data_IF_272219992442
#
_entry.id   IF_272219992442
#
_cell.length_a   1.000
_cell.length_b   1.000
_cell.length_c   1.000
_cell.angle_alpha   90.00
_cell.angle_beta   90.00
_cell.angle_gamma   90.00
#
_symmetry.space_group_name_H-M   'P 1'
#
loop_
_entity.id
_entity.type
_entity.pdbx_description
1 polymer ?
#
# COMPACT_ATOMS: atom_id res chain seq x y z
N UNK A 1 14.59 45.96 14.88
CA UNK A 1 14.17 45.63 14.60
C UNK A 1 13.90 45.23 14.30
N UNK A 2 14.03 45.01 14.19
CA UNK A 2 13.44 43.70 14.12
C UNK A 2 12.96 43.06 13.97
N UNK A 3 12.90 43.25 14.10
CA UNK A 3 12.45 42.39 13.87
C UNK A 3 12.51 41.63 13.57
N UNK A 4 12.06 42.65 13.28
CA UNK A 4 11.78 40.78 12.91
C UNK A 4 11.28 39.78 12.68
N UNK A 5 11.15 40.66 12.46
CA UNK A 5 11.12 39.60 12.48
C UNK A 5 10.93 38.16 11.78
N UNK A 6 10.61 39.05 12.02
CA UNK A 6 10.32 38.17 11.87
C UNK A 6 10.14 37.74 11.91
N UNK A 7 10.13 37.65 11.15
CA UNK A 7 9.81 36.91 11.13
C UNK A 7 9.15 35.97 10.79
N UNK A 8 9.20 36.55 10.69
CA UNK A 8 9.14 35.38 10.27
C UNK A 8 8.60 34.35 9.76
N UNK A 9 9.07 34.73 9.89
CA UNK A 9 8.33 33.29 9.14
C UNK A 9 8.22 33.15 9.68
N UNK A 10 8.20 33.12 9.63
CA UNK A 10 7.68 31.94 9.30
C UNK A 10 7.43 31.21 9.01
N UNK A 11 7.52 31.84 8.77
CA UNK A 11 6.98 30.81 8.25
C UNK A 11 6.70 30.07 8.30
N UNK A 12 6.42 30.35 8.30
CA UNK A 12 6.62 29.07 8.16
C UNK A 12 6.06 28.44 7.87
N UNK A 13 5.81 28.60 8.10
CA UNK A 13 6.30 27.32 7.41
C UNK A 13 5.38 27.02 7.35
N UNK A 14 5.63 27.31 7.45
CA UNK A 14 5.38 26.04 7.33
C UNK A 14 4.86 25.37 6.95
N UNK A 15 4.88 25.85 7.30
CA UNK A 15 4.04 24.80 6.83
C UNK A 15 4.40 23.93 6.57
N UNK A 16 4.31 23.97 6.34
CA UNK A 16 4.14 23.02 6.14
C UNK A 16 3.76 22.58 6.15
N UNK A 17 4.08 22.59 5.90
CA UNK A 17 4.09 21.47 5.83
C UNK A 17 3.67 20.94 5.17
N UNK A 18 3.87 21.20 5.03
CA UNK A 18 3.79 20.04 4.68
C UNK A 18 3.58 19.68 3.73
N UNK A 19 4.22 19.74 3.83
CA UNK A 19 3.37 19.17 2.82
C UNK A 19 3.81 18.45 2.40
N UNK A 20 3.71 18.63 2.24
CA UNK A 20 3.96 17.05 1.97
C UNK A 20 3.85 17.10 1.59
N UNK A 21 4.27 16.95 1.11
CA UNK A 21 4.55 16.12 0.74
C UNK A 21 4.44 15.71 0.43
N UNK A 22 4.76 15.92 -0.31
CA UNK A 22 4.24 15.08 -0.30
C UNK A 22 4.26 14.13 -0.37
N UNK A 23 4.00 13.84 -0.58
CA UNK A 23 3.83 12.19 -0.97
C UNK A 23 4.36 11.98 -1.84
N UNK A 24 4.97 12.64 -2.81
CA UNK A 24 5.41 12.37 -3.95
C UNK A 24 5.41 10.89 -4.65
N UNK A 25 5.31 10.29 -5.52
CA UNK A 25 5.44 9.46 -6.15
C UNK A 25 4.62 8.64 -5.83
N UNK A 26 4.15 8.41 -4.51
CA UNK A 26 3.05 7.34 -3.71
C UNK A 26 1.98 7.34 -4.59
N UNK A 27 1.08 6.41 -4.59
CA UNK A 27 -0.55 6.56 -5.27
C UNK A 27 -1.35 7.21 -3.78
N UNK A 28 -0.69 7.32 -2.72
CA UNK A 28 -1.63 7.86 -1.69
C UNK A 28 -2.23 8.52 -1.82
N UNK A 29 -2.78 9.14 -3.25
CA UNK A 29 -3.82 10.45 -2.68
C UNK A 29 -5.33 9.69 -2.71
N UNK A 30 -5.20 8.79 -3.03
CA UNK A 30 -6.61 7.88 -3.00
C UNK A 30 -6.70 7.44 -1.53
N UNK A 31 -5.87 7.76 -0.56
CA UNK A 31 -6.17 7.00 0.83
C UNK A 31 -5.15 5.97 1.16
N UNK A 32 -4.61 5.44 -0.26
CA UNK A 32 -3.44 3.82 0.18
C UNK A 32 -2.27 4.64 -0.52
N UNK A 33 -1.41 3.11 -0.55
CA UNK A 33 0.12 3.87 -1.03
C UNK A 33 0.68 1.86 -1.55
N UNK A 34 1.44 2.26 -2.12
CA UNK A 34 1.88 0.77 -3.31
C UNK A 34 2.98 1.36 -3.47
N UNK A 35 3.46 0.05 -3.51
CA UNK A 35 4.97 -0.13 -4.57
C UNK A 35 5.39 -0.92 -4.86
N UNK A 36 5.86 -0.86 -6.06
CA UNK A 36 6.85 -2.51 -7.21
C UNK A 36 7.21 -3.17 -5.17
N UNK A 37 7.46 -4.64 -5.80
CA UNK A 37 7.97 -5.79 -5.00
C UNK A 37 8.35 -6.69 -6.23
N UNK A 38 9.54 -6.95 -5.37
CA UNK A 38 9.72 -8.43 -5.31
C UNK A 38 10.56 -9.43 -4.71
N UNK A 39 9.41 -10.25 -4.39
CA UNK A 39 9.63 -10.64 -2.68
C UNK A 39 8.88 -11.89 -3.20
N UNK A 40 9.76 -13.25 -2.60
CA UNK A 40 9.14 -14.25 -2.18
C UNK A 40 8.53 -14.46 -1.04
N UNK A 41 7.57 -14.98 -0.97
CA UNK A 41 6.80 -15.63 0.31
C UNK A 41 6.11 -17.06 1.06
N UNK A 42 5.92 -17.38 2.04
CA UNK A 42 5.27 -18.41 2.34
C UNK A 42 3.99 -18.55 2.73
N UNK A 43 3.09 -18.89 1.94
CA UNK A 43 1.67 -18.93 2.75
C UNK A 43 1.73 -19.59 4.07
N UNK A 44 1.02 -18.78 5.18
CA UNK A 44 1.04 -19.76 6.62
C UNK A 44 0.01 -20.12 7.16
N UNK A 45 -1.51 -19.34 6.59
CA UNK A 45 -2.52 -20.14 6.50
C UNK A 45 -3.06 -21.19 6.01
N UNK A 46 -3.94 -21.83 6.86
CA UNK A 46 -4.25 -23.13 6.27
C UNK A 46 -4.99 -22.81 4.86
N UNK A 47 -5.38 -21.61 4.67
CA UNK A 47 -6.66 -21.63 3.60
C UNK A 47 -6.23 -20.18 3.13
N UNK A 48 -5.94 -19.48 2.70
CA UNK A 48 -5.67 -18.08 2.33
C UNK A 48 -6.84 -17.71 1.00
N UNK A 49 -7.98 -16.59 1.28
CA UNK A 49 -8.54 -16.27 0.00
C UNK A 49 -7.35 -15.22 -0.86
N UNK A 50 -7.46 -15.06 -2.07
CA UNK A 50 -7.19 -14.33 -2.97
C UNK A 50 -8.43 -13.85 -3.72
N UNK A 51 -7.94 -12.47 -3.02
CA UNK A 51 -8.80 -11.55 -3.94
C UNK A 51 -8.62 -10.40 -5.06
N UNK A 52 -9.72 -9.81 -5.52
CA UNK A 52 -9.62 -9.34 -6.77
C UNK A 52 -8.84 -8.03 -6.43
N UNK A 53 -8.73 -7.60 -5.35
CA UNK A 53 -8.28 -5.98 -4.88
C UNK A 53 -7.41 -6.24 -3.47
N UNK A 54 -7.22 -5.48 -2.62
CA UNK A 54 -6.70 -5.39 -1.70
C UNK A 54 -7.51 -4.97 -0.72
N UNK A 55 -8.46 -5.71 -0.39
CA UNK A 55 -9.75 -5.75 0.76
C UNK A 55 -10.71 -7.10 0.82
N UNK A 56 -10.71 -7.05 2.32
CA UNK A 56 -11.39 -7.90 2.75
C UNK A 56 -12.53 -8.23 2.07
N UNK A 57 -13.66 -7.00 1.98
CA UNK A 57 -14.59 -7.12 0.73
C UNK A 57 -14.69 -6.99 -0.76
N UNK A 58 -13.44 -6.99 -1.15
CA UNK A 58 -13.38 -7.39 -2.58
C UNK A 58 -13.50 -8.90 -2.91
N UNK A 59 -14.04 -9.37 -4.17
CA UNK A 59 -14.30 -10.84 -4.99
C UNK A 59 -13.22 -11.11 -4.22
N UNK A 60 -13.46 -12.55 -4.05
CA UNK A 60 -12.77 -14.16 -3.83
C UNK A 60 -11.96 -14.54 -5.64
N UNK A 61 -10.76 -14.56 -5.61
CA UNK A 61 -10.77 -14.98 -7.64
C UNK A 61 -9.76 -16.19 -6.97
N UNK A 62 -10.02 -16.65 -5.98
CA UNK A 62 -8.73 -18.26 -5.39
C UNK A 62 -8.31 -18.25 -4.16
N UNK A 63 -7.89 -19.08 -4.20
CA UNK A 63 -7.05 -19.59 -2.90
C UNK A 63 -5.69 -19.89 -2.81
N UNK A 64 -5.05 -19.37 -2.16
CA UNK A 64 -3.12 -20.24 -2.00
C UNK A 64 -3.57 -20.76 -0.50
N UNK A 65 -2.88 -22.07 -0.46
CA UNK A 65 -2.62 -22.82 0.94
C UNK A 65 -1.51 -23.20 1.71
N UNK A 66 -1.44 -23.01 3.17
CA UNK A 66 -0.28 -23.11 3.89
C UNK A 66 0.96 -24.29 3.05
N UNK A 67 1.88 -23.24 3.09
CA UNK A 67 3.45 -23.47 2.59
C UNK A 67 3.11 -23.16 1.33
N UNK A 68 2.46 -22.95 0.51
CA UNK A 68 2.37 -22.20 -0.83
C UNK A 68 3.06 -21.55 -0.94
N UNK A 69 3.87 -21.42 -1.91
CA UNK A 69 5.32 -20.12 -2.69
C UNK A 69 4.82 -19.36 -3.53
N UNK A 70 4.30 -18.22 -3.18
CA UNK A 70 3.96 -16.86 -3.97
C UNK A 70 4.90 -15.90 -4.12
N UNK A 71 5.12 -15.34 -5.32
CA UNK A 71 5.52 -14.04 -5.32
C UNK A 71 5.09 -12.47 -5.87
N UNK A 72 5.07 -11.48 -4.62
CA UNK A 72 4.48 -10.49 -4.73
C UNK A 72 5.12 -9.31 -5.50
N UNK A 73 4.51 -8.79 -6.44
CA UNK A 73 5.10 -8.16 -7.33
C UNK A 73 4.33 -6.61 -6.86
N UNK A 74 3.93 -6.12 -6.30
CA UNK A 74 3.29 -5.51 -5.93
C UNK A 74 2.81 -5.27 -4.28
N UNK A 75 3.24 -4.76 -3.52
CA UNK A 75 2.67 -4.42 -2.54
C UNK A 75 2.42 -3.21 -2.13
N UNK A 76 1.00 -2.99 -1.61
CA UNK A 76 -0.06 -1.69 -0.67
C UNK A 76 -0.65 -1.94 0.15
N UNK A 77 -0.57 -0.73 0.91
CA UNK A 77 -1.51 -0.83 1.97
C UNK A 77 -2.67 0.13 1.83
N UNK A 78 -3.82 -0.37 2.43
CA UNK A 78 -4.92 0.24 2.02
C UNK A 78 -5.36 1.41 2.81
N UNK A 79 -6.09 2.29 2.11
CA UNK A 79 -7.04 2.99 3.20
C UNK A 79 -7.33 2.68 4.77
N UNK A 80 -7.41 1.02 4.58
CA UNK A 80 -7.96 0.56 6.64
C UNK A 80 -6.52 0.93 6.72
N UNK A 81 -5.64 0.87 6.58
CA UNK A 81 -4.24 0.44 7.26
C UNK A 81 -3.83 -1.24 6.79
N UNK A 82 -4.34 -2.10 6.18
CA UNK A 82 -4.01 -3.28 6.07
C UNK A 82 -3.22 -3.43 4.74
N UNK A 83 -2.04 -4.56 5.04
CA UNK A 83 -0.94 -4.31 4.02
C UNK A 83 -1.60 -5.48 3.27
N UNK A 84 -1.52 -5.41 1.74
CA UNK A 84 -1.34 -6.59 0.91
C UNK A 84 -0.53 -6.84 -0.39
N UNK A 85 -0.72 -8.22 -0.57
CA UNK A 85 0.25 -8.16 -1.58
C UNK A 85 -0.21 -8.89 -2.65
N UNK A 86 0.20 -8.17 -4.00
CA UNK A 86 -0.36 -8.83 -5.43
C UNK A 86 0.50 -9.97 -6.16
N UNK A 87 -0.14 -10.95 -6.10
CA UNK A 87 0.57 -12.06 -6.73
C UNK A 87 0.66 -12.55 -8.00
N UNK A 88 -0.32 -11.98 -8.77
CA UNK A 88 -0.69 -12.15 -10.02
C UNK A 88 -1.47 -10.78 -10.85
N UNK A 89 -1.27 -10.54 -12.21
CA UNK A 89 -2.63 -10.12 -12.93
C UNK A 89 -2.23 -8.52 -12.48
N UNK A 90 -1.12 -7.99 -11.78
CA UNK A 90 -1.56 -6.68 -10.91
C UNK A 90 -1.90 -5.41 -11.82
N UNK A 91 -2.35 -5.00 -11.43
CA UNK A 91 -3.04 -3.52 -11.45
C UNK A 91 -3.47 -2.51 -10.94
N UNK A 92 -2.26 -1.65 -10.82
CA UNK A 92 -2.42 -0.38 -9.98
C UNK A 92 -2.22 0.99 -10.58
N UNK A 93 -3.64 1.33 -10.48
CA UNK A 93 -3.74 2.91 -10.57
C UNK A 93 -3.90 3.67 -9.88
N UNK A 94 -3.94 4.89 -9.82
CA UNK A 94 -4.17 5.94 -8.72
C UNK A 94 -5.51 5.79 -8.04
N UNK A 95 -6.67 5.52 -8.98
CA UNK A 95 -7.74 5.01 -8.22
C UNK A 95 -8.28 3.61 -8.58
N UNK A 96 -7.41 2.66 -9.05
CA UNK A 96 -7.97 1.38 -9.45
C UNK A 96 -7.03 0.51 -8.93
N UNK A 97 -7.30 -0.52 -7.60
CA UNK A 97 -6.35 -1.51 -8.04
C UNK A 97 -6.79 -2.34 -7.68
N UNK A 98 -6.71 -4.13 -8.63
CA UNK A 98 -6.95 -4.78 -9.12
C UNK A 98 -5.90 -6.20 -9.05
N UNK A 99 -6.45 -7.55 -9.31
CA UNK A 99 -5.15 -8.62 -9.51
C UNK A 99 -5.77 -9.44 -8.82
N UNK A 100 -4.60 -10.18 -8.40
CA UNK A 100 -4.65 -11.63 -7.27
C UNK A 100 -3.68 -11.02 -6.26
N UNK A 101 -4.83 -10.45 -4.87
CA UNK A 101 -4.23 -9.83 -3.75
C UNK A 101 -4.22 -10.89 -2.36
N UNK A 102 -3.66 -10.98 -1.69
CA UNK A 102 -3.67 -11.82 -0.45
C UNK A 102 -3.15 -10.94 0.42
N UNK A 103 -3.79 -11.24 1.76
CA UNK A 103 -3.22 -10.38 2.69
C UNK A 103 -2.08 -10.46 3.20
N UNK A 104 -1.25 -9.76 3.67
CA UNK A 104 0.19 -9.84 4.18
C UNK A 104 0.23 -10.73 5.49
N UNK A 105 -0.42 -10.30 5.86
CA UNK A 105 -0.70 -11.17 7.24
C UNK A 105 -0.84 -12.48 7.55
N UNK A 106 -1.12 -13.22 6.11
CA UNK A 106 -1.46 -14.40 5.88
C UNK A 106 0.04 -15.10 5.41
N UNK A 107 1.43 -14.66 5.28
CA UNK A 107 2.64 -14.78 4.41
C UNK A 107 3.69 -14.51 5.18
N UNK A 108 4.51 -14.99 5.23
CA UNK A 108 6.10 -15.35 5.95
C UNK A 108 7.10 -14.92 4.91
N UNK A 109 8.19 -14.28 5.03
CA UNK A 109 9.07 -14.38 3.76
C UNK A 109 10.39 -13.32 4.48
#
# INVERSE_FOLDING_TARGET
>A
MHKRSATLLATAALIGAALPLMGAGSASAAGFKCQPSSRDYVVVKEKAAVHSSFSANARVVGYVYKDNKVHASWECTNSAGNPWVCIGSCRVDEDSVTGRWVYRGYLKG
#
